data_IF_413872460382
#
_entry.id   IF_413872460382
#
_cell.length_a   1.000
_cell.length_b   1.000
_cell.length_c   1.000
_cell.angle_alpha   90.00
_cell.angle_beta   90.00
_cell.angle_gamma   90.00
#
_symmetry.space_group_name_H-M   'P 1'
#
loop_
_entity.id
_entity.type
_entity.pdbx_description
1 polymer ?
#
# COMPACT_ATOMS: atom_id res chain seq x y z
N UNK A 1 -60.44 -9.73 -40.35
CA UNK A 1 -59.46 -8.51 -40.09
C UNK A 1 -59.30 -8.69 -38.39
N UNK A 2 -57.93 -8.51 -37.72
CA UNK A 2 -58.14 -8.23 -36.55
C UNK A 2 -58.82 -7.17 -35.86
N UNK A 3 -59.06 -7.04 -34.97
CA UNK A 3 -60.34 -5.34 -34.17
C UNK A 3 -58.89 -4.97 -33.69
N UNK A 4 -59.36 -3.82 -33.72
CA UNK A 4 -57.97 -2.01 -33.21
C UNK A 4 -58.14 -2.93 -31.92
N UNK A 5 -59.26 -2.99 -31.02
CA UNK A 5 -59.24 -3.52 -29.67
C UNK A 5 -58.03 -4.74 -29.52
N UNK A 6 -57.77 -6.02 -30.35
CA UNK A 6 -57.18 -7.36 -29.77
C UNK A 6 -55.88 -6.87 -30.14
N UNK A 7 -55.56 -5.71 -31.33
CA UNK A 7 -54.04 -5.01 -31.64
C UNK A 7 -53.49 -4.54 -29.87
N UNK A 8 -54.55 -3.71 -29.56
CA UNK A 8 -53.45 -2.99 -28.40
C UNK A 8 -54.02 -3.98 -27.05
N UNK A 9 -54.54 -4.98 -27.10
CA UNK A 9 -54.07 -5.87 -26.27
C UNK A 9 -53.31 -6.99 -26.00
N UNK A 10 -52.76 -6.92 -27.62
CA UNK A 10 -51.29 -7.91 -27.61
C UNK A 10 -50.42 -6.48 -27.29
N UNK A 11 -50.27 -5.34 -27.40
CA UNK A 11 -49.09 -4.47 -27.16
C UNK A 11 -49.38 -4.10 -25.84
N UNK A 12 -50.36 -4.47 -24.84
CA UNK A 12 -50.79 -4.04 -23.84
C UNK A 12 -49.87 -5.29 -22.89
N UNK A 13 -50.21 -6.62 -23.41
CA UNK A 13 -49.64 -7.94 -23.11
C UNK A 13 -48.04 -7.59 -23.25
N UNK A 14 -47.24 -7.41 -24.35
CA UNK A 14 -45.96 -7.22 -24.83
C UNK A 14 -45.40 -6.40 -23.70
N UNK A 15 -45.92 -5.57 -23.61
CA UNK A 15 -45.45 -4.36 -22.55
C UNK A 15 -45.60 -4.61 -21.11
N UNK A 16 -46.22 -5.36 -20.61
CA UNK A 16 -46.80 -5.92 -19.34
C UNK A 16 -45.91 -7.23 -19.26
N UNK A 17 -44.93 -8.36 -19.72
CA UNK A 17 -44.44 -9.25 -20.02
C UNK A 17 -42.81 -8.10 -20.05
N UNK A 18 -42.38 -7.15 -20.46
CA UNK A 18 -41.54 -6.70 -20.68
C UNK A 18 -40.89 -5.81 -19.60
N UNK A 19 -41.97 -5.01 -18.87
CA UNK A 19 -41.78 -4.74 -17.31
C UNK A 19 -41.86 -5.64 -16.44
N UNK A 20 -42.68 -7.01 -16.79
CA UNK A 20 -41.94 -7.80 -15.43
C UNK A 20 -40.26 -8.83 -16.03
N UNK A 21 -39.92 -8.69 -17.22
CA UNK A 21 -38.64 -9.19 -17.26
C UNK A 21 -37.69 -8.16 -16.82
N UNK A 22 -37.76 -6.97 -17.09
CA UNK A 22 -37.10 -5.56 -16.46
C UNK A 22 -36.96 -5.40 -14.99
N UNK A 23 -37.99 -5.60 -14.28
CA UNK A 23 -38.58 -5.95 -12.74
C UNK A 23 -37.70 -7.25 -12.53
N UNK A 24 -37.60 -8.48 -12.59
CA UNK A 24 -36.52 -9.64 -12.75
C UNK A 24 -35.07 -8.76 -12.65
N UNK A 25 -34.82 -8.54 -13.76
CA UNK A 25 -33.07 -8.14 -14.01
C UNK A 25 -33.06 -6.60 -12.90
N UNK A 26 -33.62 -5.86 -12.92
CA UNK A 26 -33.60 -4.92 -11.49
C UNK A 26 -33.24 -5.26 -9.87
N UNK A 27 -34.13 -6.54 -10.06
CA UNK A 27 -33.91 -7.43 -8.63
C UNK A 27 -32.71 -8.36 -8.53
N UNK A 28 -32.55 -8.88 -9.49
CA UNK A 28 -31.23 -9.52 -9.54
C UNK A 28 -29.99 -8.32 -9.73
N UNK A 29 -29.69 -7.82 -9.88
CA UNK A 29 -28.80 -6.36 -10.25
C UNK A 29 -29.02 -5.47 -8.86
N UNK A 30 -29.92 -5.51 -8.01
CA UNK A 30 -30.36 -4.75 -6.60
C UNK A 30 -29.67 -5.82 -5.99
N UNK A 31 -30.03 -7.04 -6.29
CA UNK A 31 -29.24 -8.39 -4.88
C UNK A 31 -27.90 -8.30 -5.68
N UNK A 32 -27.05 -8.50 -6.52
CA UNK A 32 -25.71 -8.34 -6.75
C UNK A 32 -24.96 -6.85 -6.29
N UNK A 33 -25.84 -6.12 -6.34
CA UNK A 33 -25.57 -4.69 -5.85
C UNK A 33 -25.12 -4.48 -4.36
N UNK A 34 -25.95 -4.94 -3.85
CA UNK A 34 -25.83 -5.82 -2.13
C UNK A 34 -25.05 -6.38 -1.65
N UNK A 35 -24.93 -7.20 -2.37
CA UNK A 35 -23.06 -8.06 -2.07
C UNK A 35 -21.86 -7.08 -2.35
N UNK A 36 -22.07 -7.05 -3.39
CA UNK A 36 -20.83 -5.62 -3.69
C UNK A 36 -20.35 -4.66 -2.40
N UNK A 37 -21.83 -4.12 -1.64
CA UNK A 37 -21.81 -3.19 -0.64
C UNK A 37 -21.16 -3.81 0.34
N UNK A 38 -21.73 -4.36 0.85
CA UNK A 38 -21.67 -5.89 1.96
C UNK A 38 -19.67 -5.85 1.44
N UNK A 39 -19.17 -6.44 0.61
CA UNK A 39 -17.94 -6.38 0.40
C UNK A 39 -17.32 -5.44 0.55
N UNK A 40 -17.42 -4.13 -0.13
CA UNK A 40 -17.10 -3.23 0.25
C UNK A 40 -17.00 -2.70 1.63
N UNK A 41 -18.15 -2.83 2.30
CA UNK A 41 -17.78 -2.37 3.90
C UNK A 41 -17.04 -3.24 4.55
N UNK A 42 -16.80 -4.73 4.43
CA UNK A 42 -16.20 -5.68 5.32
C UNK A 42 -14.68 -5.03 4.67
N UNK A 43 -14.19 -4.64 3.96
CA UNK A 43 -12.84 -3.86 3.44
C UNK A 43 -12.65 -2.56 4.19
N UNK A 44 -13.69 -1.59 4.19
CA UNK A 44 -13.57 -0.63 5.27
C UNK A 44 -13.88 -1.16 6.65
N UNK A 45 -14.19 -1.83 7.42
CA UNK A 45 -13.92 -2.75 8.91
C UNK A 45 -12.98 -2.94 8.76
N UNK A 46 -11.88 -4.27 7.95
CA UNK A 46 -10.99 -4.97 7.78
C UNK A 46 -9.68 -3.18 7.86
N UNK A 47 -9.72 -2.37 7.51
CA UNK A 47 -9.19 -1.24 7.40
C UNK A 47 -8.90 -0.37 8.60
N UNK A 48 -10.02 -0.37 9.12
CA UNK A 48 -10.16 -0.18 10.59
C UNK A 48 -9.85 -1.01 11.53
N UNK A 49 -9.77 -1.88 11.83
CA UNK A 49 -8.84 -2.56 12.58
C UNK A 49 -7.64 -2.74 12.73
N UNK A 50 -6.51 -2.61 10.72
CA UNK A 50 -5.73 -2.78 10.89
C UNK A 50 -5.33 -1.34 11.45
N UNK A 51 -5.77 0.10 11.08
CA UNK A 51 -5.39 0.70 11.80
C UNK A 51 -4.98 0.98 12.92
N UNK A 52 -6.22 0.37 13.68
CA UNK A 52 -6.24 0.20 15.50
C UNK A 52 -4.92 -0.72 15.81
N UNK A 53 -4.70 -1.85 14.89
CA UNK A 53 -3.46 -2.78 15.46
C UNK A 53 -2.24 -1.75 15.44
N UNK A 54 -2.37 -0.78 14.00
CA UNK A 54 -1.13 -0.45 13.88
C UNK A 54 -0.78 1.18 14.54
N UNK A 55 -1.80 1.41 15.40
CA UNK A 55 -1.47 2.32 16.77
C UNK A 55 -1.75 1.96 17.73
N UNK A 56 -1.57 0.45 18.59
CA UNK A 56 -1.39 -0.06 19.74
C UNK A 56 0.00 0.35 19.29
N UNK A 57 0.48 0.67 20.89
CA UNK A 57 1.90 1.11 20.82
C UNK A 57 2.60 -0.90 21.04
N UNK A 58 3.87 -1.23 20.52
CA UNK A 58 4.29 -2.31 20.87
C UNK A 58 4.43 -3.48 22.29
N UNK A 59 3.58 -3.66 22.22
CA UNK A 59 3.99 -4.82 23.75
C UNK A 59 4.70 -5.77 22.92
N UNK A 60 5.98 -5.90 23.39
CA UNK A 60 7.34 -6.52 22.78
C UNK A 60 7.19 -7.75 21.97
N UNK A 61 6.85 -8.01 20.66
CA UNK A 61 6.58 -9.48 20.02
C UNK A 61 6.93 -9.01 18.57
N UNK A 62 8.17 -9.70 18.35
CA UNK A 62 8.94 -8.94 17.63
C UNK A 62 8.10 -9.62 15.75
N UNK A 63 8.01 -8.30 15.38
CA UNK A 63 7.18 -8.45 14.02
C UNK A 63 7.78 -9.42 12.81
N UNK A 64 6.73 -10.05 11.85
CA UNK A 64 7.40 -10.87 10.57
C UNK A 64 7.65 -10.10 10.03
N UNK A 65 8.89 -9.86 9.46
CA UNK A 65 8.82 -8.72 8.61
C UNK A 65 8.68 -8.69 7.28
N UNK A 66 7.84 -8.66 6.81
CA UNK A 66 7.03 -8.34 5.17
C UNK A 66 8.61 -8.31 4.13
N UNK A 67 8.97 -9.85 3.86
CA UNK A 67 9.77 -9.44 2.36
C UNK A 67 10.02 -8.67 1.39
N UNK A 68 10.49 -7.52 1.17
CA UNK A 68 10.42 -6.84 -0.04
C UNK A 68 9.63 -6.71 -0.93
N UNK A 69 8.52 -6.12 -1.18
CA UNK A 69 7.99 -6.15 -2.65
C UNK A 69 8.61 -5.75 -3.76
N UNK A 70 8.97 -6.68 -4.69
CA UNK A 70 9.58 -6.37 -5.92
C UNK A 70 8.95 -5.33 -6.32
N UNK A 71 9.30 -3.99 -6.47
CA UNK A 71 7.97 -3.30 -7.64
C UNK A 71 7.86 -1.58 -6.95
N UNK A 72 7.61 -1.46 -5.72
CA UNK A 72 7.82 -0.36 -5.01
C UNK A 72 8.85 0.85 -5.84
N UNK A 73 8.75 1.78 -6.70
CA UNK A 73 9.48 2.92 -6.95
C UNK A 73 10.03 3.74 -5.91
N UNK A 74 11.31 3.67 -5.68
CA UNK A 74 11.53 5.23 -4.98
C UNK A 74 11.95 5.70 -5.45
N UNK A 75 10.68 7.14 -5.59
CA UNK A 75 11.40 8.40 -6.37
C UNK A 75 13.05 9.43 -6.39
N UNK A 76 13.63 9.73 -7.42
CA UNK A 76 14.22 10.59 -7.20
C UNK A 76 14.28 11.54 -6.32
N UNK A 77 15.29 11.74 -5.59
CA UNK A 77 15.58 13.01 -4.74
C UNK A 77 15.09 14.66 -5.45
N UNK A 78 14.60 14.88 -5.00
CA UNK A 78 14.43 16.54 -6.09
C UNK A 78 14.85 17.47 -4.26
N UNK A 79 15.38 19.39 -4.44
CA UNK A 79 15.69 19.88 -3.67
C UNK A 79 13.82 20.18 -2.88
N UNK A 80 14.12 20.71 -1.95
CA UNK A 80 12.70 20.24 -0.90
C UNK A 80 11.75 18.87 -0.50
N UNK A 81 12.91 17.74 -0.80
CA UNK A 81 11.96 16.64 -0.84
C UNK A 81 12.07 15.68 1.09
N UNK A 82 11.71 15.52 1.50
CA UNK A 82 11.68 14.69 2.53
C UNK A 82 11.22 13.38 2.42
N UNK A 83 11.93 12.53 3.90
CA UNK A 83 11.68 10.92 3.30
C UNK A 83 10.38 10.70 3.32
N UNK A 84 9.50 11.68 3.91
CA UNK A 84 7.98 11.07 3.66
C UNK A 84 7.48 10.43 2.55
N UNK A 85 7.91 10.98 1.27
CA UNK A 85 7.54 10.48 -0.39
C UNK A 85 7.84 8.92 -0.40
N UNK A 86 8.80 8.28 0.13
CA UNK A 86 9.06 7.10 0.09
C UNK A 86 8.40 6.10 0.38
N UNK A 87 8.25 4.68 0.20
CA UNK A 87 7.64 3.87 0.45
C UNK A 87 7.88 3.32 2.05
N UNK A 88 7.32 3.24 2.55
CA UNK A 88 7.14 2.97 4.05
C UNK A 88 8.56 1.85 4.90
N UNK A 89 8.76 1.25 3.99
CA UNK A 89 10.48 0.37 4.17
C UNK A 89 11.12 1.46 4.13
N UNK A 90 11.63 2.19 2.95
CA UNK A 90 12.64 3.09 2.96
C UNK A 90 12.19 4.47 3.76
N UNK A 91 11.25 4.64 4.35
CA UNK A 91 11.30 5.89 5.14
C UNK A 91 11.91 5.41 6.66
N UNK A 92 11.69 4.07 7.05
CA UNK A 92 12.03 3.78 8.29
C UNK A 92 13.85 3.34 7.95
N UNK A 93 14.20 3.16 6.73
CA UNK A 93 15.47 2.91 6.64
C UNK A 93 15.95 4.32 6.78
N UNK A 94 15.62 5.52 6.20
CA UNK A 94 16.00 7.08 6.07
C UNK A 94 15.75 7.61 7.72
N UNK A 95 14.52 6.97 8.13
CA UNK A 95 15.13 7.93 10.00
C UNK A 95 15.91 7.60 10.88
N UNK A 96 16.31 5.96 10.20
CA UNK A 96 17.54 5.41 11.09
C UNK A 96 19.05 5.93 10.83
N UNK A 97 18.88 6.44 9.46
CA UNK A 97 20.38 6.92 8.95
C UNK A 97 20.13 8.32 9.74
N UNK A 98 18.90 8.89 9.09
CA UNK A 98 19.01 10.55 9.98
C UNK A 98 18.92 10.59 11.54
N UNK A 99 19.20 9.68 12.32
CA UNK A 99 19.53 9.37 13.70
C UNK A 99 20.95 9.79 13.88
N UNK A 100 20.94 10.88 15.51
CA UNK A 100 22.57 10.72 15.98
C UNK A 100 23.65 9.80 15.98
N UNK A 101 22.79 8.01 15.88
CA UNK A 101 23.73 7.05 16.08
C UNK A 101 24.07 6.83 14.75
N UNK A 102 23.78 7.25 13.66
CA UNK A 102 23.83 7.21 11.86
C UNK A 102 24.67 8.17 11.51
N UNK A 103 25.42 9.36 12.21
CA UNK A 103 25.77 10.10 12.19
C UNK A 103 27.78 9.91 11.19
N UNK A 104 28.24 9.31 12.06
CA UNK A 104 29.74 8.71 11.17
C UNK A 104 29.07 7.66 9.86
N UNK A 105 27.80 7.62 9.57
CA UNK A 105 27.76 6.53 8.76
C UNK A 105 27.25 5.04 9.58
N UNK A 106 26.27 4.06 9.17
CA UNK A 106 25.65 3.24 9.73
C UNK A 106 26.19 1.76 8.89
N UNK A 107 26.79 0.74 8.89
CA UNK A 107 26.74 -0.56 8.45
C UNK A 107 25.15 -1.54 8.15
N UNK A 108 25.04 -2.11 7.44
CA UNK A 108 24.07 -2.91 7.10
C UNK A 108 23.40 -3.26 8.22
N UNK A 109 24.72 -4.30 9.03
CA UNK A 109 24.06 -5.10 10.38
C UNK A 109 23.43 -3.89 11.04
N UNK A 110 24.02 -2.96 11.74
CA UNK A 110 23.75 -1.83 12.21
C UNK A 110 22.57 -1.17 12.11
N UNK A 111 22.44 -0.81 10.89
CA UNK A 111 20.75 -0.66 10.26
C UNK A 111 19.70 -1.86 10.55
N UNK A 112 20.08 -2.93 10.27
CA UNK A 112 19.29 -4.05 10.86
C UNK A 112 18.91 -4.48 12.12
N UNK A 113 19.93 -3.95 13.19
CA UNK A 113 19.84 -4.16 14.51
C UNK A 113 18.66 -2.85 14.73
N UNK A 114 19.28 -1.61 14.49
CA UNK A 114 18.40 -0.71 14.92
C UNK A 114 16.92 -0.56 14.21
N UNK A 115 16.83 -0.89 13.03
CA UNK A 115 15.55 -1.85 12.57
C UNK A 115 14.61 -2.79 13.02
N UNK A 116 15.21 -3.21 14.22
CA UNK A 116 14.63 -4.50 14.96
C UNK A 116 14.62 -6.12 13.81
N UNK A 117 15.16 -5.69 13.12
CA UNK A 117 15.87 -6.85 12.27
C UNK A 117 16.79 -7.81 13.16
N UNK A 118 16.53 -9.35 12.88
CA UNK A 118 17.84 -10.52 13.12
C UNK A 118 18.47 -9.99 12.06
N UNK A 119 19.90 -10.07 12.68
CA UNK A 119 21.25 -9.68 11.55
C UNK A 119 21.29 -11.27 11.17
N UNK A 120 20.42 -11.64 10.46
CA UNK A 120 20.98 -13.22 9.60
C UNK A 120 20.85 -12.41 8.00
N UNK A 121 22.23 -13.47 7.31
CA UNK A 121 23.05 -12.90 5.50
C UNK A 121 21.98 -12.13 4.84
N UNK A 122 20.38 -13.34 5.15
CA UNK A 122 19.66 -12.62 3.94
C UNK A 122 18.70 -11.42 4.06
N UNK A 123 18.42 -10.85 5.30
CA UNK A 123 17.89 -9.96 5.89
C UNK A 123 18.84 -8.40 5.60
N UNK A 124 19.92 -8.66 5.82
CA UNK A 124 21.38 -7.53 5.61
C UNK A 124 21.25 -7.82 3.80
N UNK A 125 21.26 -8.60 3.90
CA UNK A 125 21.63 -8.42 1.61
C UNK A 125 20.51 -7.53 1.26
N UNK A 126 19.53 -7.81 1.76
CA UNK A 126 17.82 -7.41 1.27
C UNK A 126 17.86 -6.04 1.79
N UNK A 127 18.71 -5.60 2.76
CA UNK A 127 18.39 -4.18 3.52
C UNK A 127 19.73 -3.72 2.36
N UNK A 128 20.75 -4.62 2.45
CA UNK A 128 22.11 -3.69 1.44
C UNK A 128 21.50 -3.03 0.24
N UNK A 129 20.68 -4.26 -0.27
CA UNK A 129 19.98 -3.84 -1.67
C UNK A 129 18.90 -2.57 -1.54
N UNK A 130 17.93 -2.57 -0.57
CA UNK A 130 17.51 -1.12 -0.54
C UNK A 130 17.94 -0.15 0.12
N UNK A 131 19.33 0.33 0.80
CA UNK A 131 20.24 0.97 1.17
C UNK A 131 21.16 1.71 0.06
N UNK A 132 21.24 0.59 -1.24
CA UNK A 132 21.77 0.87 -2.56
C UNK A 132 20.87 1.53 -3.77
N UNK A 133 19.67 0.89 -3.33
CA UNK A 133 18.79 2.02 -3.95
C UNK A 133 18.44 2.78 -3.82
N UNK A 134 18.59 3.78 -2.29
CA UNK A 134 18.37 4.87 -1.75
C UNK A 134 19.84 5.67 -2.15
N UNK A 135 21.09 5.52 -2.45
CA UNK A 135 22.11 5.78 -2.87
C UNK A 135 21.64 6.55 -4.39
N UNK A 136 21.21 5.06 -5.39
CA UNK A 136 21.05 5.32 -6.69
C UNK A 136 20.14 6.61 -7.06
N UNK A 137 18.96 6.49 -6.03
CA UNK A 137 18.28 7.46 -6.51
C UNK A 137 18.35 9.08 -5.46
N UNK A 138 19.41 9.23 -4.83
CA UNK A 138 19.99 10.32 -3.83
C UNK A 138 19.48 10.96 -2.59
N UNK A 139 18.96 9.64 -2.28
CA UNK A 139 18.43 10.05 -1.05
C UNK A 139 19.15 9.61 0.26
N UNK A 140 20.39 8.94 -0.03
CA UNK A 140 21.47 8.25 0.83
C UNK A 140 22.70 8.49 0.40
N UNK A 141 24.17 8.65 1.12
CA UNK A 141 25.14 8.51 0.40
C UNK A 141 26.09 7.17 1.22
N UNK A 142 26.68 6.35 0.27
CA UNK A 142 27.25 5.12 0.50
C UNK A 142 29.18 5.80 0.77
N UNK A 143 29.58 6.16 2.11
CA UNK A 143 30.68 6.81 2.37
C UNK A 143 31.86 5.62 2.44
N UNK A 144 31.54 4.80 2.54
CA UNK A 144 32.61 3.44 2.48
C UNK A 144 31.72 2.02 2.19
N UNK A 145 32.61 0.94 1.31
CA UNK A 145 31.61 -0.29 1.22
C UNK A 145 30.75 -0.62 2.03
N UNK A 146 29.38 -0.92 2.10
CA UNK A 146 28.63 -1.32 2.86
C UNK A 146 28.29 -0.32 3.95
N UNK A 147 28.97 0.87 4.02
CA UNK A 147 28.61 2.12 5.12
C UNK A 147 28.00 3.49 4.89
N UNK A 148 26.56 3.40 5.08
CA UNK A 148 25.67 4.17 4.54
C UNK A 148 25.28 5.61 5.52
N UNK A 149 24.72 6.80 4.87
CA UNK A 149 24.67 8.28 5.38
C UNK A 149 23.54 9.29 4.90
N UNK A 150 22.82 9.27 5.32
CA UNK A 150 21.61 10.55 5.02
C UNK A 150 22.18 11.71 4.16
N UNK A 151 21.68 11.45 3.02
CA UNK A 151 22.34 12.98 2.39
C UNK A 151 21.84 14.35 3.09
N UNK A 152 22.40 14.75 3.58
CA UNK A 152 22.73 15.92 4.46
C UNK A 152 21.43 16.56 3.60
N UNK A 153 20.51 17.34 4.53
CA UNK A 153 19.66 18.75 4.02
C UNK A 153 20.49 19.78 3.66
N UNK A 154 20.36 20.55 3.00
CA UNK A 154 21.51 22.05 2.47
C UNK A 154 21.39 22.49 4.13
N UNK A 155 22.28 22.50 4.98
CA UNK A 155 22.30 23.84 5.40
C UNK A 155 21.80 25.33 5.26
N UNK A 156 20.37 25.63 5.05
CA UNK A 156 20.26 27.10 4.98
C UNK A 156 20.08 27.61 6.28
#
# INVERSE_FOLDING_TARGET
MPSVLGLLEAREKKVREEVARLREEAERVQAALGEAERALQRLADARVTVAEVLAEPPVGVAEPVVSAVAGSVVPRRAEGMTATVLPPDYQRIMSVLESDAAREGMRCQQLAAALGLEAVPAKVEGLRSKAKRLVERGWALQVRPGVFTPLGAPAG
#
